data_IF_464179301038
#
_entry.id   IF_464179301038
#
_cell.length_a   1.000
_cell.length_b   1.000
_cell.length_c   1.000
_cell.angle_alpha   90.00
_cell.angle_beta   90.00
_cell.angle_gamma   90.00
#
_symmetry.space_group_name_H-M   'P 1'
#
loop_
_entity.id
_entity.type
_entity.pdbx_description
1 polymer ?
#
# COMPACT_ATOMS: atom_id res chain seq x y z
N UNK A 1 31.61 32.71 22.85
CA UNK A 1 30.66 32.22 21.90
C UNK A 1 30.01 30.51 22.64
N UNK A 2 28.40 31.29 22.92
CA UNK A 2 27.98 31.13 23.44
C UNK A 2 27.11 29.02 22.98
N UNK A 3 27.65 28.12 23.68
CA UNK A 3 26.80 26.92 23.46
C UNK A 3 25.87 26.85 23.80
N UNK A 4 24.78 27.45 24.40
CA UNK A 4 23.61 27.38 24.49
C UNK A 4 22.23 27.66 23.33
N UNK A 5 22.66 28.28 22.18
CA UNK A 5 21.62 28.00 21.21
C UNK A 5 21.60 26.65 20.71
N UNK A 6 22.71 26.11 20.02
CA UNK A 6 21.57 24.39 19.08
C UNK A 6 21.10 23.81 19.72
N UNK A 7 20.84 24.11 21.20
CA UNK A 7 20.26 22.88 22.25
C UNK A 7 18.58 23.27 22.17
N UNK A 8 18.42 24.76 22.24
CA UNK A 8 16.96 25.16 22.22
C UNK A 8 16.51 25.36 20.93
N UNK A 9 17.27 25.29 19.64
CA UNK A 9 16.88 25.03 17.94
C UNK A 9 16.06 23.37 18.26
N UNK A 10 16.94 22.22 18.47
CA UNK A 10 16.57 21.22 18.58
C UNK A 10 15.55 20.68 19.57
N UNK A 11 14.70 21.60 20.54
CA UNK A 11 13.83 21.50 21.35
C UNK A 11 12.53 21.99 20.74
N UNK A 12 12.75 22.80 19.98
CA UNK A 12 11.57 23.32 19.23
C UNK A 12 11.27 22.81 17.54
N UNK A 13 12.55 22.04 17.25
CA UNK A 13 12.36 20.90 16.05
C UNK A 13 11.55 19.54 17.19
N UNK A 14 11.85 19.27 17.77
CA UNK A 14 10.97 18.28 18.57
C UNK A 14 9.50 18.16 18.74
N UNK A 15 9.59 19.26 19.27
CA UNK A 15 7.88 19.83 19.83
C UNK A 15 7.32 19.81 18.72
N UNK A 16 7.72 20.72 17.24
CA UNK A 16 6.87 20.87 16.06
C UNK A 16 6.66 19.52 15.66
N UNK A 17 7.70 18.69 15.83
CA UNK A 17 7.71 16.86 15.24
C UNK A 17 6.54 15.93 16.25
N UNK A 18 6.49 17.04 17.45
CA UNK A 18 5.32 15.83 18.37
C UNK A 18 3.95 16.37 18.36
N UNK A 19 3.53 17.82 17.71
CA UNK A 19 2.38 18.39 17.26
C UNK A 19 2.43 17.93 15.80
N UNK A 20 3.29 17.87 14.86
CA UNK A 20 3.19 17.41 13.57
C UNK A 20 2.49 15.53 13.58
N UNK A 21 2.91 14.81 14.42
CA UNK A 21 2.10 13.54 14.77
C UNK A 21 0.91 13.25 15.16
N UNK A 22 1.05 14.82 16.06
CA UNK A 22 -0.63 14.57 16.59
C UNK A 22 -2.01 14.78 15.96
N UNK A 23 -1.50 15.85 15.11
CA UNK A 23 -2.10 16.72 13.97
C UNK A 23 -2.30 15.60 12.81
N UNK A 24 -1.32 14.46 12.23
CA UNK A 24 -1.06 13.63 11.34
C UNK A 24 -1.69 12.40 11.76
N UNK A 25 -1.83 11.92 12.79
CA UNK A 25 -2.82 11.17 13.63
C UNK A 25 -4.03 11.47 14.21
N UNK A 26 -4.52 12.48 14.08
CA UNK A 26 -5.91 13.19 14.37
C UNK A 26 -7.22 12.54 13.97
N UNK A 27 -6.95 11.53 12.49
CA UNK A 27 -7.73 10.52 12.19
C UNK A 27 -7.98 9.55 13.12
N UNK A 28 -8.71 9.48 14.34
CA UNK A 28 -9.16 8.35 14.95
C UNK A 28 -8.63 6.74 13.69
N UNK A 29 -8.43 6.02 13.96
CA UNK A 29 -8.76 5.31 13.03
C UNK A 29 -10.18 4.46 12.98
N UNK A 30 -10.34 4.20 14.40
CA UNK A 30 -11.55 3.63 14.95
C UNK A 30 -12.58 4.71 14.59
N UNK A 31 -12.76 5.83 13.97
CA UNK A 31 -13.77 6.67 13.41
C UNK A 31 -14.84 6.00 13.30
N UNK A 32 -16.19 5.57 13.78
CA UNK A 32 -17.15 5.08 13.24
C UNK A 32 -18.31 5.58 12.37
N UNK A 33 -17.85 6.84 12.04
CA UNK A 33 -18.59 7.82 11.03
C UNK A 33 -18.85 7.39 10.05
N UNK A 34 -20.24 7.45 9.91
CA UNK A 34 -20.51 6.95 8.64
C UNK A 34 -20.41 7.54 7.38
N UNK A 35 -19.87 8.32 6.76
CA UNK A 35 -19.49 9.41 5.97
C UNK A 35 -17.64 9.27 5.74
N UNK A 36 -16.71 8.87 6.70
CA UNK A 36 -15.53 8.50 7.01
C UNK A 36 -15.57 7.04 6.11
N UNK A 37 -16.67 6.23 6.81
CA UNK A 37 -16.72 4.52 6.24
C UNK A 37 -17.02 4.47 4.59
N UNK A 38 -17.87 5.19 4.53
CA UNK A 38 -18.25 4.94 2.85
C UNK A 38 -17.27 5.77 1.82
N UNK A 39 -16.46 6.84 2.29
CA UNK A 39 -15.30 7.27 1.53
C UNK A 39 -14.55 6.33 1.39
N UNK A 40 -13.99 5.28 2.91
CA UNK A 40 -13.21 4.35 2.45
C UNK A 40 -13.37 3.29 1.74
N UNK A 41 -14.51 3.00 1.80
CA UNK A 41 -15.14 1.83 0.64
C UNK A 41 -14.77 2.18 -0.61
N UNK A 42 -14.82 3.26 -1.03
CA UNK A 42 -15.12 4.43 -1.94
C UNK A 42 -13.48 3.91 -2.72
N UNK A 43 -12.62 4.24 -1.86
CA UNK A 43 -11.29 4.36 -2.22
C UNK A 43 -10.58 3.13 -1.97
N UNK A 44 -11.05 2.32 -1.07
CA UNK A 44 -10.86 0.45 -1.23
C UNK A 44 -10.94 -0.22 -2.84
N UNK A 45 -12.58 0.16 -3.23
CA UNK A 45 -12.94 -0.24 -4.64
C UNK A 45 -11.89 0.35 -5.58
N UNK A 46 -12.29 1.65 -5.57
CA UNK A 46 -10.82 2.47 -6.40
C UNK A 46 -9.60 1.48 -6.82
N UNK A 47 -8.75 1.11 -5.29
CA UNK A 47 -7.70 1.07 -5.55
C UNK A 47 -7.75 -0.70 -5.76
N UNK A 48 -8.75 -1.79 -5.33
CA UNK A 48 -8.98 -2.68 -5.94
C UNK A 48 -9.04 -3.08 -7.37
N UNK A 49 -9.75 -2.05 -8.08
CA UNK A 49 -10.24 -2.07 -9.44
C UNK A 49 -8.62 -2.05 -10.22
N UNK A 50 -7.48 -0.70 -9.55
CA UNK A 50 -6.17 -0.84 -10.11
C UNK A 50 -5.59 -2.09 -10.20
N UNK A 51 -5.95 -2.54 -8.94
CA UNK A 51 -4.57 -3.88 -8.15
C UNK A 51 -5.15 -4.97 -9.26
N UNK A 52 -6.74 -4.99 -9.45
CA UNK A 52 -6.38 -6.12 -10.45
C UNK A 52 -6.35 -6.07 -11.81
N UNK A 53 -6.47 -4.42 -12.42
CA UNK A 53 -6.07 -4.54 -14.16
C UNK A 53 -4.64 -4.74 -14.01
N UNK A 54 -3.48 -4.38 -12.93
CA UNK A 54 -2.19 -5.28 -12.74
C UNK A 54 -1.96 -6.51 -12.48
N UNK A 55 -2.93 -7.21 -12.38
CA UNK A 55 -2.89 -8.42 -11.59
C UNK A 55 -2.95 -9.24 -13.31
N UNK A 56 -3.84 -8.71 -13.79
CA UNK A 56 -4.27 -8.97 -15.23
C UNK A 56 -2.84 -8.92 -16.19
N UNK A 57 -2.42 -7.88 -16.03
CA UNK A 57 -1.38 -7.81 -16.76
C UNK A 57 -0.17 -8.36 -16.04
N UNK A 58 0.07 -8.98 -15.22
CA UNK A 58 1.34 -9.94 -14.76
C UNK A 58 0.68 -11.10 -15.29
N UNK A 59 -0.36 -11.55 -15.09
CA UNK A 59 -0.49 -12.97 -15.47
C UNK A 59 -0.55 -13.17 -17.11
N UNK A 60 -0.89 -12.15 -17.72
CA UNK A 60 -1.20 -12.66 -18.91
C UNK A 60 0.28 -12.15 -19.79
N UNK A 61 1.78 -11.66 -18.88
CA UNK A 61 2.62 -11.48 -19.21
C UNK A 61 3.63 -13.27 -18.94
N UNK A 62 2.98 -13.11 -18.25
CA UNK A 62 3.18 -14.86 -17.09
C UNK A 62 2.97 -16.05 -18.51
N UNK A 63 1.93 -15.90 -19.20
CA UNK A 63 1.23 -16.56 -19.75
C UNK A 63 1.49 -16.70 -21.25
N UNK A 64 1.91 -15.05 -21.91
CA UNK A 64 2.41 -14.87 -23.07
C UNK A 64 3.35 -14.88 -23.71
N UNK A 65 4.23 -14.65 -22.08
CA UNK A 65 5.91 -14.02 -21.72
C UNK A 65 5.96 -12.27 -22.54
N UNK A 66 7.43 -12.20 -22.79
CA UNK A 66 8.04 -11.01 -22.91
C UNK A 66 6.87 -9.99 -24.46
N UNK A 67 6.10 -9.63 -24.02
CA UNK A 67 5.42 -8.15 -24.90
C UNK A 67 5.44 -6.74 -24.50
N UNK A 68 6.01 -5.62 -24.93
CA UNK A 68 6.47 -4.38 -25.02
C UNK A 68 4.63 -3.55 -24.63
N UNK A 69 3.75 -3.78 -25.22
CA UNK A 69 2.53 -4.16 -24.66
C UNK A 69 1.83 -3.85 -23.29
N UNK A 70 2.26 -5.51 -22.65
CA UNK A 70 2.38 -5.67 -21.38
C UNK A 70 3.26 -4.98 -20.47
N UNK A 71 4.42 -4.49 -20.73
CA UNK A 71 5.33 -3.56 -20.30
C UNK A 71 4.76 -2.24 -20.38
N UNK A 72 4.12 -1.84 -21.72
CA UNK A 72 3.54 -0.46 -21.24
C UNK A 72 2.28 -0.44 -19.98
N UNK A 73 1.07 -1.24 -20.04
CA UNK A 73 0.30 -1.53 -19.26
C UNK A 73 1.04 -1.57 -17.99
N UNK A 74 1.78 -2.81 -17.79
CA UNK A 74 2.12 -2.37 -16.57
C UNK A 74 2.87 -1.06 -15.74
N UNK A 75 3.81 -0.13 -16.32
CA UNK A 75 4.08 1.13 -16.12
C UNK A 75 3.01 2.02 -15.98
N UNK A 76 1.69 1.79 -16.86
CA UNK A 76 0.74 2.40 -16.28
C UNK A 76 -0.27 2.12 -15.09
N UNK A 77 -0.09 1.01 -14.73
CA UNK A 77 -0.31 0.26 -13.49
C UNK A 77 0.22 0.80 -12.38
N UNK A 78 1.79 0.98 -12.45
CA UNK A 78 2.88 1.57 -11.46
C UNK A 78 1.97 2.86 -11.33
N UNK A 79 1.89 3.42 -12.03
CA UNK A 79 1.59 4.87 -11.81
C UNK A 79 0.30 5.29 -11.04
N UNK A 80 -0.69 4.18 -11.23
CA UNK A 80 -2.32 4.32 -10.49
C UNK A 80 -1.84 3.33 -9.01
N UNK A 81 -1.14 3.13 -9.17
CA UNK A 81 -0.74 2.16 -7.97
C UNK A 81 -0.20 3.27 -7.11
N UNK A 82 1.29 4.09 -7.16
CA UNK A 82 1.53 4.99 -6.75
C UNK A 82 0.89 5.86 -6.59
N UNK A 83 -0.36 6.53 -7.23
CA UNK A 83 -1.42 7.36 -6.84
C UNK A 83 -2.50 7.00 -5.74
N UNK A 84 -2.64 6.20 -5.69
CA UNK A 84 -3.89 5.39 -4.85
C UNK A 84 -3.59 4.74 -3.65
N UNK A 85 -2.05 4.16 -3.63
CA UNK A 85 -1.43 3.27 -2.40
C UNK A 85 -1.46 4.11 -1.50
N UNK A 86 -1.39 4.86 -0.85
CA UNK A 86 -0.99 5.75 -0.06
C UNK A 86 -2.39 5.93 0.77
N UNK A 87 -3.60 6.19 0.24
CA UNK A 87 -4.59 6.40 1.07
C UNK A 87 -5.03 5.18 1.83
N UNK A 88 -5.02 3.60 1.13
CA UNK A 88 -5.14 2.58 2.00
C UNK A 88 -4.16 1.48 2.08
N UNK A 89 -3.29 2.48 2.29
CA UNK A 89 -1.88 1.41 2.99
C UNK A 89 -2.23 1.19 4.22
N UNK A 90 -2.08 2.45 5.65
CA UNK A 90 -2.57 2.38 6.55
C UNK A 90 -3.41 1.26 6.86
N UNK A 91 -4.23 1.27 6.28
CA UNK A 91 -5.44 0.16 6.53
C UNK A 91 -5.23 -1.03 6.05
N UNK A 92 -4.89 -1.60 5.17
CA UNK A 92 -4.84 -2.87 4.38
C UNK A 92 -3.58 -3.87 5.14
N UNK A 93 -2.23 -2.64 5.15
CA UNK A 93 -1.12 -3.50 5.89
C UNK A 93 -1.45 -4.01 7.10
N UNK A 94 -2.95 -3.74 7.93
CA UNK A 94 -3.06 -4.43 9.35
C UNK A 94 -3.75 -6.01 9.25
N UNK A 95 -3.94 -6.21 7.83
CA UNK A 95 -4.76 -7.48 7.24
C UNK A 95 -3.49 -8.22 6.41
N UNK A 96 -2.24 -7.38 6.52
CA UNK A 96 -1.46 -8.77 5.39
C UNK A 96 -0.85 -9.30 5.95
N UNK A 97 -0.43 -10.41 5.30
CA UNK A 97 0.19 -11.56 6.09
C UNK A 97 1.68 -11.05 5.56
N UNK A 98 2.77 -10.93 6.31
CA UNK A 98 4.18 -10.25 5.85
C UNK A 98 5.18 -11.17 5.51
N UNK A 99 6.08 -11.08 4.17
CA UNK A 99 6.90 -12.20 3.67
C UNK A 99 8.29 -11.76 3.73
N UNK A 100 9.36 -12.45 4.28
CA UNK A 100 10.80 -11.99 4.16
C UNK A 100 10.73 -11.73 2.23
N UNK A 101 10.33 -12.17 1.99
CA UNK A 101 10.82 -12.56 0.16
C UNK A 101 10.24 -11.19 -0.21
N UNK A 102 8.95 -10.26 0.14
CA UNK A 102 8.60 -9.04 -0.01
C UNK A 102 9.35 -8.20 0.02
N UNK A 103 10.18 -7.94 1.35
CA UNK A 103 10.81 -6.98 1.87
C UNK A 103 12.37 -7.07 1.05
N UNK A 104 13.10 -8.04 1.04
CA UNK A 104 13.73 -8.86 -0.14
C UNK A 104 13.90 -8.03 -1.33
N UNK A 105 12.63 -7.81 -2.16
CA UNK A 105 13.01 -7.23 -3.08
C UNK A 105 12.41 -5.88 -2.98
N UNK A 106 12.03 -5.05 -2.45
CA UNK A 106 11.97 -3.68 -1.53
C UNK A 106 13.47 -3.46 -1.59
N UNK A 107 14.05 -4.03 -0.65
CA UNK A 107 16.01 -3.81 -0.35
C UNK A 107 16.43 -3.83 -1.66
N UNK A 108 16.54 -4.87 -2.67
CA UNK A 108 17.14 -4.69 -3.82
C UNK A 108 17.17 -3.88 -4.80
N UNK A 109 15.68 -3.54 -5.18
CA UNK A 109 15.34 -1.98 -5.65
C UNK A 109 15.07 -0.76 -5.40
N UNK A 110 14.63 -0.59 -4.09
CA UNK A 110 14.60 1.24 -3.32
C UNK A 110 15.75 0.79 -2.16
N UNK A 111 16.31 0.17 -1.65
CA UNK A 111 17.20 -0.12 -0.82
C UNK A 111 16.40 0.74 0.92
N UNK A 112 14.96 -0.44 0.64
CA UNK A 112 13.81 -0.61 2.20
C UNK A 112 13.19 -1.34 1.42
N UNK A 113 12.36 -1.88 2.81
CA UNK A 113 11.60 -3.12 2.70
C UNK A 113 10.38 -2.53 2.59
N UNK A 114 9.93 -3.55 1.69
CA UNK A 114 8.27 -3.45 0.87
C UNK A 114 7.10 -4.55 1.46
N UNK A 115 5.99 -4.13 1.58
CA UNK A 115 5.14 -5.12 1.90
C UNK A 115 4.30 -5.77 0.57
N UNK A 116 3.99 -6.70 0.48
CA UNK A 116 3.26 -7.27 -0.52
C UNK A 116 2.44 -6.66 -1.52
N UNK A 117 1.89 -5.54 -1.47
CA UNK A 117 1.98 -4.54 -2.38
C UNK A 117 2.83 -4.10 -3.38
N UNK A 118 3.70 -3.44 -2.83
CA UNK A 118 4.80 -2.69 -3.35
C UNK A 118 5.79 -3.44 -4.08
N UNK A 119 5.55 -4.71 -3.18
CA UNK A 119 6.70 -5.99 -3.97
C UNK A 119 6.39 -5.79 -5.87
N UNK A 120 4.92 -6.28 -5.59
CA UNK A 120 4.43 -5.86 -7.17
C UNK A 120 4.54 -4.81 -8.00
N UNK A 121 5.27 -3.79 -7.36
CA UNK A 121 5.52 -2.62 -8.45
C UNK A 121 6.79 -2.12 -8.02
N UNK A 122 7.56 -2.49 -7.24
CA UNK A 122 8.50 -2.37 -6.87
C UNK A 122 9.96 -2.55 -8.41
N UNK A 123 9.84 -3.57 -9.45
CA UNK A 123 10.46 -3.91 -10.17
C UNK A 123 10.50 -2.87 -11.30
N UNK A 124 11.94 -2.33 -11.79
CA UNK A 124 11.65 -1.43 -12.92
C UNK A 124 10.38 -1.68 -14.35
N UNK A 125 10.73 -2.91 -14.88
CA UNK A 125 10.05 -3.39 -15.47
C UNK A 125 9.44 -4.77 -14.96
N UNK A 126 8.34 -5.50 -15.80
CA UNK A 126 7.64 -6.05 -15.90
C UNK A 126 8.13 -7.74 -16.29
N UNK A 127 9.34 -7.56 -16.82
CA UNK A 127 10.02 -8.66 -17.15
C UNK A 127 10.68 -9.03 -15.97
N UNK A 128 11.39 -8.03 -15.24
CA UNK A 128 12.44 -7.93 -13.95
C UNK A 128 11.38 -8.26 -12.75
N UNK A 129 10.36 -8.17 -13.00
CA UNK A 129 9.24 -8.57 -12.01
C UNK A 129 9.06 -9.99 -12.37
N UNK A 130 8.83 -10.15 -13.46
CA UNK A 130 8.54 -12.07 -13.81
C UNK A 130 10.29 -12.46 -13.63
N UNK A 131 11.10 -12.33 -13.81
CA UNK A 131 12.52 -13.28 -14.32
C UNK A 131 12.61 -13.32 -12.44
N UNK A 132 12.25 -12.72 -11.58
CA UNK A 132 12.76 -12.75 -10.21
C UNK A 132 12.06 -12.98 -8.78
N UNK A 133 10.89 -13.56 -9.57
CA UNK A 133 9.12 -13.55 -8.52
C UNK A 133 8.36 -14.80 -8.84
N UNK A 134 8.91 -15.46 -10.18
CA UNK A 134 8.07 -16.59 -10.47
C UNK A 134 7.57 -17.76 -9.49
N UNK A 135 7.54 -17.75 -8.38
CA UNK A 135 7.57 -19.10 -7.43
C UNK A 135 6.39 -18.59 -6.17
N UNK A 136 6.89 -17.10 -6.21
CA UNK A 136 6.03 -16.14 -5.04
C UNK A 136 5.65 -15.38 -5.44
N UNK A 137 5.21 -15.23 -7.11
CA UNK A 137 4.31 -13.89 -7.41
C UNK A 137 2.97 -14.29 -6.99
N UNK A 138 2.14 -15.45 -7.18
CA UNK A 138 0.90 -16.05 -7.08
C UNK A 138 0.76 -16.50 -5.56
N UNK A 139 1.18 -16.22 -4.83
CA UNK A 139 1.42 -16.24 -3.27
C UNK A 139 0.76 -14.41 -3.25
N UNK A 140 1.62 -13.88 -3.35
CA UNK A 140 1.85 -12.57 -3.45
C UNK A 140 0.29 -11.82 -3.47
N UNK A 141 0.08 -12.16 -4.58
CA UNK A 141 -1.34 -11.46 -5.21
C UNK A 141 -2.18 -11.94 -4.45
N UNK A 142 -2.39 -13.94 -4.31
CA UNK A 142 -3.27 -13.98 -3.48
C UNK A 142 -3.49 -13.32 -1.72
N UNK A 143 -2.13 -12.61 -1.31
CA UNK A 143 -1.73 -12.53 0.18
C UNK A 143 -2.66 -10.70 -0.16
N UNK A 144 -2.22 -9.73 -1.06
CA UNK A 144 -2.99 -8.81 -1.25
C UNK A 144 -4.37 -9.10 -1.40
N UNK A 145 -5.18 -9.63 -2.58
CA UNK A 145 -6.38 -10.20 -2.49
C UNK A 145 -7.22 -10.21 -0.81
N UNK A 146 -6.33 -11.41 -0.44
CA UNK A 146 -7.05 -11.85 1.13
C UNK A 146 -7.35 -10.61 1.96
N UNK A 147 -6.42 -9.73 1.99
CA UNK A 147 -6.19 -8.14 2.57
C UNK A 147 -6.89 -7.57 2.29
N UNK A 148 -7.73 -7.05 0.74
CA UNK A 148 -8.08 -6.40 0.88
C UNK A 148 -10.05 -6.49 0.98
N UNK A 149 -9.94 -8.05 0.99
CA UNK A 149 -11.23 -8.90 1.48
C UNK A 149 -11.63 -8.45 2.88
N UNK A 150 -10.50 -8.88 3.72
CA UNK A 150 -10.74 -8.50 4.81
C UNK A 150 -10.64 -6.93 5.22
N UNK A 151 -10.06 -6.06 4.49
CA UNK A 151 -10.91 -4.96 4.98
C UNK A 151 -12.16 -4.28 4.78
N UNK A 152 -12.50 -5.19 3.29
CA UNK A 152 -13.79 -4.76 2.93
C UNK A 152 -14.74 -5.01 3.57
N UNK A 153 -13.96 -6.29 4.73
CA UNK A 153 -15.57 -7.14 5.86
C UNK A 153 -15.38 -6.51 7.09
N UNK A 154 -14.24 -5.41 7.44
CA UNK A 154 -14.16 -5.03 8.53
C UNK A 154 -15.11 -3.72 8.14
N UNK A 155 -14.56 -3.02 6.78
CA UNK A 155 -15.53 -1.49 6.73
C UNK A 155 -17.45 -1.79 6.22
N UNK A 156 -17.54 -3.03 6.14
CA UNK A 156 -18.44 -3.51 6.25
C UNK A 156 -19.04 -3.95 7.83
N UNK A 157 -18.40 -4.37 8.86
CA UNK A 157 -18.87 -4.28 10.17
C UNK A 157 -19.06 -3.15 10.72
N UNK A 158 -18.00 -2.11 10.42
CA UNK A 158 -18.03 -0.83 11.25
C UNK A 158 -19.81 0.13 10.68
N UNK A 159 -19.97 0.07 9.62
CA UNK A 159 -20.73 0.36 9.46
C UNK A 159 -22.88 -0.13 9.64
N UNK A 160 -22.23 -1.94 10.00
CA UNK A 160 -23.71 -2.09 11.28
C UNK A 160 -23.46 -2.09 12.22
N UNK A 161 -22.25 -1.82 12.79
CA UNK A 161 -22.03 -0.91 14.23
C UNK A 161 -22.49 0.27 14.67
N UNK A 162 -22.47 0.45 13.55
CA UNK A 162 -22.66 1.95 13.63
C UNK A 162 -24.25 2.24 13.46
N UNK A 163 -25.13 1.56 12.61
CA UNK A 163 -26.60 1.69 12.75
C UNK A 163 -27.30 0.82 13.68
N UNK A 164 -26.46 0.37 14.67
CA UNK A 164 -27.14 0.12 16.45
C UNK A 164 -27.16 0.70 17.38
N UNK A 165 -26.31 1.53 16.71
CA UNK A 165 -25.73 2.85 18.26
C UNK A 165 -26.86 3.81 18.32
#
# INVERSE_FOLDING_TARGET
>A
MDRSKPVKAALEITGKAANWLKGSLAGDPYRTDPELIQTRQEELLRFFRNFEDLVDVIQMSDELGEDERLGIAYKVCQKRFDANYGCIQPYVVAYLRYSSTDAAMGLRYRGLGTDAFEALVVSPTLWELLANDRDDLNWRIQRCREALTLYSEHLKQLLRTGNES
#
